data_IF_940411021033
#
_entry.id   IF_940411021033
#
_cell.length_a   1.000
_cell.length_b   1.000
_cell.length_c   1.000
_cell.angle_alpha   90.00
_cell.angle_beta   90.00
_cell.angle_gamma   90.00
#
_symmetry.space_group_name_H-M   'P 1'
#
loop_
_entity.id
_entity.type
_entity.pdbx_description
1 polymer ?
#
# COMPACT_ATOMS: atom_id res chain seq x y z
N UNK A 1 16.26 -12.50 4.36
CA UNK A 1 16.29 -11.72 3.54
C UNK A 1 17.43 -10.49 3.87
N UNK A 2 18.69 -10.29 3.17
CA UNK A 2 19.24 -8.75 3.83
C UNK A 2 18.67 -7.73 3.09
N UNK A 3 18.75 -6.74 4.22
CA UNK A 3 18.14 -5.55 4.08
C UNK A 3 19.43 -4.32 3.39
N UNK A 4 19.08 -3.70 2.28
CA UNK A 4 19.92 -3.32 1.47
C UNK A 4 20.15 -1.75 1.50
N UNK A 5 19.24 -1.38 1.91
CA UNK A 5 19.28 0.65 2.45
C UNK A 5 17.71 0.62 3.33
N UNK A 6 17.87 1.43 3.75
CA UNK A 6 16.72 1.76 5.01
C UNK A 6 16.34 3.47 4.25
N UNK A 7 14.96 3.12 3.43
CA UNK A 7 14.54 4.50 2.85
C UNK A 7 13.73 5.48 3.77
N UNK A 8 13.26 6.66 4.10
CA UNK A 8 12.82 7.34 4.89
C UNK A 8 11.47 8.00 4.08
N UNK A 9 10.36 7.85 4.61
CA UNK A 9 9.30 8.43 4.65
C UNK A 9 8.96 9.45 5.20
N UNK A 10 9.42 10.76 4.62
CA UNK A 10 9.18 12.10 5.65
C UNK A 10 7.57 12.98 5.13
N UNK A 11 7.02 13.18 6.37
CA UNK A 11 5.82 13.07 6.50
C UNK A 11 6.13 14.82 6.40
N UNK A 12 4.60 15.58 5.61
CA UNK A 12 4.23 17.13 6.10
C UNK A 12 3.94 17.64 7.15
N UNK A 13 4.14 16.54 8.12
CA UNK A 13 3.14 17.08 9.82
C UNK A 13 3.49 16.13 10.66
N UNK A 14 4.29 16.11 11.78
CA UNK A 14 4.65 15.81 13.00
C UNK A 14 3.59 14.71 13.31
N UNK A 15 3.53 13.38 13.79
CA UNK A 15 2.96 12.87 14.24
C UNK A 15 2.91 13.05 16.12
N UNK A 16 1.85 13.34 16.65
CA UNK A 16 2.48 13.66 18.63
C UNK A 16 2.29 12.45 18.95
N UNK A 17 2.96 11.68 19.76
CA UNK A 17 3.07 10.91 20.47
C UNK A 17 3.37 10.99 21.93
N UNK A 18 3.91 9.87 22.67
CA UNK A 18 4.52 10.44 24.34
C UNK A 18 5.33 9.81 24.71
N UNK A 19 6.40 10.33 23.59
CA UNK A 19 7.96 10.94 23.52
C UNK A 19 8.70 12.03 23.38
N UNK A 20 10.37 12.05 24.29
CA UNK A 20 10.39 13.71 24.07
C UNK A 20 10.65 14.01 22.89
N UNK A 21 10.66 13.35 21.42
CA UNK A 21 10.88 13.67 20.09
C UNK A 21 9.78 12.99 19.51
N UNK A 22 9.11 14.14 18.11
CA UNK A 22 7.53 13.33 17.50
C UNK A 22 8.26 12.87 16.25
N UNK A 23 7.31 12.32 16.02
CA UNK A 23 7.78 11.42 14.48
C UNK A 23 7.31 12.39 13.46
N UNK A 24 8.38 12.71 12.61
CA UNK A 24 8.08 13.31 11.60
C UNK A 24 8.28 12.02 9.79
N UNK A 25 9.14 11.57 10.48
CA UNK A 25 9.07 10.40 9.26
C UNK A 25 8.77 8.69 9.52
N UNK A 26 8.66 7.68 9.09
CA UNK A 26 8.52 6.46 8.84
C UNK A 26 9.51 5.73 8.23
N UNK A 27 10.41 4.32 8.75
CA UNK A 27 11.65 3.93 8.08
C UNK A 27 10.75 2.73 6.74
N UNK A 28 11.42 2.86 5.79
CA UNK A 28 10.62 1.78 4.96
C UNK A 28 12.46 0.77 4.76
N UNK A 29 11.61 -0.35 5.05
CA UNK A 29 13.30 -1.38 4.26
C UNK A 29 13.24 -1.65 2.59
N UNK A 30 14.34 -1.55 2.12
CA UNK A 30 14.53 -2.18 1.06
C UNK A 30 15.71 -3.33 0.66
N UNK A 31 15.51 -4.43 -0.09
CA UNK A 31 16.32 -5.23 -0.29
C UNK A 31 16.14 -6.65 -1.45
N UNK A 32 16.58 -7.26 -1.58
CA UNK A 32 15.71 -8.34 -1.84
C UNK A 32 17.00 -9.78 -1.72
N UNK A 33 16.20 -10.97 -2.39
CA UNK A 33 17.04 -12.44 -1.56
C UNK A 33 18.29 -12.94 -1.84
N UNK A 34 19.01 -13.35 -1.44
CA UNK A 34 20.73 -13.44 -1.38
C UNK A 34 20.75 -14.17 -2.91
N UNK A 35 21.60 -14.49 -3.75
CA UNK A 35 21.43 -15.12 -5.20
C UNK A 35 20.57 -14.53 -6.13
N UNK A 36 19.05 -13.87 -5.58
CA UNK A 36 18.46 -13.35 -6.90
C UNK A 36 18.87 -12.09 -7.12
N UNK A 37 18.35 -11.98 -8.49
CA UNK A 37 19.07 -11.13 -9.84
C UNK A 37 17.96 -9.84 -8.75
N UNK A 38 19.13 -8.24 -8.64
CA UNK A 38 18.39 -7.15 -8.81
C UNK A 38 17.99 -6.31 -9.82
N UNK A 39 16.69 -6.12 -10.19
CA UNK A 39 16.41 -5.52 -10.95
C UNK A 39 15.67 -4.11 -10.18
N UNK A 40 16.26 -2.86 -11.06
CA UNK A 40 16.21 -1.72 -10.69
C UNK A 40 15.75 -0.49 -11.98
N UNK A 41 14.71 -0.41 -11.52
CA UNK A 41 13.67 0.24 -12.85
C UNK A 41 13.63 1.72 -12.47
N UNK A 42 14.35 2.40 -11.32
CA UNK A 42 14.29 4.14 -11.45
C UNK A 42 15.47 4.27 -11.88
N UNK A 43 15.70 6.27 -11.72
CA UNK A 43 16.70 6.70 -12.41
C UNK A 43 17.85 6.99 -11.09
N UNK A 44 19.13 7.40 -11.43
CA UNK A 44 19.50 7.81 -10.88
C UNK A 44 19.69 9.02 -9.73
N UNK A 45 18.24 9.78 -10.10
CA UNK A 45 17.84 10.58 -8.89
C UNK A 45 17.43 10.57 -7.49
N UNK A 46 16.73 9.26 -8.13
CA UNK A 46 16.15 8.26 -6.74
C UNK A 46 16.83 8.93 -5.13
N UNK A 47 16.66 9.05 -4.29
CA UNK A 47 17.46 9.36 -3.02
C UNK A 47 16.68 8.50 -2.24
N UNK A 48 17.14 8.34 -0.89
CA UNK A 48 16.63 7.69 0.39
C UNK A 48 15.29 8.21 1.28
N UNK A 49 15.45 9.68 0.79
CA UNK A 49 14.36 10.29 1.40
C UNK A 49 13.15 10.32 0.52
N UNK A 50 11.70 10.01 0.65
CA UNK A 50 11.09 10.43 0.21
C UNK A 50 9.68 11.11 0.67
N UNK A 51 9.50 12.80 0.09
CA UNK A 51 8.51 13.45 0.52
C UNK A 51 7.30 13.42 0.31
N UNK A 52 6.43 12.80 0.78
CA UNK A 52 5.45 12.52 0.67
C UNK A 52 3.98 12.99 1.44
N UNK A 53 3.16 13.36 1.43
CA UNK A 53 2.25 13.85 2.59
C UNK A 53 1.11 12.79 2.61
N UNK A 54 1.11 12.70 4.08
CA UNK A 54 0.59 11.93 5.15
C UNK A 54 -1.36 12.62 4.58
N UNK A 55 -1.85 10.99 4.09
CA UNK A 55 -3.65 11.88 3.98
C UNK A 55 -4.14 13.02 4.88
N UNK A 56 -4.94 13.69 4.52
CA UNK A 56 -5.40 14.37 5.68
C UNK A 56 -6.77 13.86 6.05
N UNK A 57 -7.37 12.83 5.54
CA UNK A 57 -8.63 12.55 6.24
C UNK A 57 -8.27 10.70 6.49
N UNK A 58 -8.59 10.15 7.62
CA UNK A 58 -8.51 8.36 6.97
C UNK A 58 -10.00 7.69 7.09
N UNK A 59 -11.03 8.39 6.93
CA UNK A 59 -12.16 7.75 6.87
C UNK A 59 -12.60 6.26 6.66
N UNK A 60 -11.78 5.64 5.62
CA UNK A 60 -11.79 4.04 5.18
C UNK A 60 -10.57 3.39 6.24
N UNK A 61 -9.46 3.78 6.28
CA UNK A 61 -8.92 2.86 7.18
C UNK A 61 -7.73 3.58 8.19
N UNK A 62 -7.56 3.45 9.01
CA UNK A 62 -6.86 4.11 10.50
C UNK A 62 -5.23 4.45 10.12
N UNK A 63 -4.76 3.61 9.40
CA UNK A 63 -2.83 3.77 9.02
C UNK A 63 -3.30 3.51 7.14
N UNK A 64 -3.56 4.55 6.60
CA UNK A 64 -3.57 4.70 5.30
C UNK A 64 -2.21 4.83 4.40
N UNK A 65 -1.43 4.48 4.20
CA UNK A 65 -0.29 4.77 3.05
C UNK A 65 -0.96 5.97 2.00
N UNK A 66 -0.31 6.75 1.47
CA UNK A 66 -0.71 7.39 0.37
C UNK A 66 -0.04 6.76 -1.51
N UNK A 67 -0.77 6.89 -1.63
CA UNK A 67 -0.67 5.93 -3.12
C UNK A 67 0.58 6.40 -4.29
N UNK A 68 0.62 7.73 -3.92
CA UNK A 68 1.52 8.05 -4.88
C UNK A 68 3.32 7.51 -4.31
N UNK A 69 3.19 7.38 -3.31
CA UNK A 69 4.57 6.88 -2.22
C UNK A 69 4.18 5.42 -2.76
N UNK A 70 3.36 4.35 -2.97
CA UNK A 70 3.93 3.16 -3.09
C UNK A 70 3.72 3.08 -4.55
N UNK A 71 2.80 4.02 -5.74
CA UNK A 71 3.27 4.17 -6.91
C UNK A 71 4.61 4.33 -7.21
N UNK A 72 5.07 4.87 -6.68
CA UNK A 72 6.80 5.39 -6.86
C UNK A 72 7.76 4.45 -6.17
N UNK A 73 7.78 3.48 -5.34
CA UNK A 73 8.31 2.27 -4.90
C UNK A 73 7.66 1.31 -5.68
N UNK A 74 6.85 0.83 -6.37
CA UNK A 74 6.43 -0.26 -6.74
C UNK A 74 7.38 0.23 -8.31
N UNK A 75 7.40 1.51 -8.73
CA UNK A 75 7.91 1.46 -9.88
C UNK A 75 9.62 1.52 -9.98
N UNK A 76 10.01 1.81 -9.24
CA UNK A 76 11.62 1.36 -8.72
C UNK A 76 12.02 0.33 -8.65
N UNK A 77 11.03 -0.68 -8.23
CA UNK A 77 11.09 -2.27 -7.42
C UNK A 77 10.50 -3.41 -8.54
N UNK A 78 9.78 -2.92 -9.69
CA UNK A 78 8.89 -3.81 -10.91
C UNK A 78 8.97 -3.47 -11.89
N UNK A 79 8.68 -4.06 -12.98
CA UNK A 79 8.45 -3.92 -14.56
C UNK A 79 7.37 -3.80 -14.79
N UNK A 80 6.54 -3.45 -15.82
CA UNK A 80 5.31 -3.77 -16.15
C UNK A 80 4.47 -4.98 -16.19
N UNK A 81 3.34 -5.58 -16.05
CA UNK A 81 3.21 -6.83 -15.60
C UNK A 81 3.96 -7.65 -14.71
N UNK A 82 4.52 -7.19 -14.21
CA UNK A 82 4.92 -8.10 -12.52
C UNK A 82 3.70 -8.13 -11.70
N UNK A 83 4.23 -8.88 -10.82
CA UNK A 83 3.40 -9.13 -9.83
C UNK A 83 4.00 -9.35 -8.58
N UNK A 84 2.74 -7.78 -7.96
CA UNK A 84 3.17 -7.37 -6.41
C UNK A 84 2.71 -8.08 -5.21
N UNK A 85 3.09 -8.95 -4.40
CA UNK A 85 2.73 -9.33 -3.09
C UNK A 85 2.21 -7.93 -1.66
N UNK A 86 1.19 -7.97 -1.27
CA UNK A 86 1.18 -7.08 -0.55
C UNK A 86 0.11 -8.10 0.82
N UNK A 87 0.99 -8.64 1.53
CA UNK A 87 0.30 -9.36 2.87
C UNK A 87 -0.65 -8.75 3.65
N UNK A 88 -0.58 -6.97 3.93
CA UNK A 88 -1.12 -6.59 4.52
C UNK A 88 -2.10 -5.53 3.98
N UNK A 89 -3.23 -5.90 3.00
CA UNK A 89 -3.86 -5.31 2.05
C UNK A 89 -4.10 -3.63 2.60
N UNK A 90 -4.42 -3.90 3.90
CA UNK A 90 -4.85 -2.57 4.70
C UNK A 90 -6.18 -1.72 3.57
N UNK A 91 -5.89 -0.37 3.51
CA UNK A 91 -6.72 0.16 2.74
C UNK A 91 -6.39 -0.08 1.33
N UNK A 92 -5.79 -0.90 0.72
CA UNK A 92 -5.64 -1.38 -0.44
C UNK A 92 -4.62 -0.39 -1.88
N UNK A 93 -3.94 0.56 -0.66
CA UNK A 93 -2.72 1.44 -1.48
C UNK A 93 -2.01 0.89 -2.70
N UNK A 94 -1.41 -0.46 -2.20
CA UNK A 94 -0.68 -0.98 -3.47
C UNK A 94 -1.65 -1.79 -4.61
N UNK A 95 -3.02 -2.03 -4.48
CA UNK A 95 -3.72 -2.30 -5.83
C UNK A 95 -3.58 -1.80 -6.49
N UNK A 96 -4.17 -0.19 -5.98
CA UNK A 96 -4.58 1.19 -7.05
C UNK A 96 -2.90 1.01 -7.25
N UNK A 97 -1.68 1.48 -7.02
CA UNK A 97 -0.45 1.90 -7.42
C UNK A 97 -0.29 0.98 -8.36
N UNK A 98 -1.06 -0.24 -8.08
CA UNK A 98 0.10 -1.28 -9.29
C UNK A 98 -1.16 -0.92 -10.45
N UNK A 99 -2.72 -0.91 -10.33
CA UNK A 99 -3.47 -1.05 -11.30
C UNK A 99 -3.25 0.76 -11.79
N UNK A 100 -2.19 1.66 -11.52
CA UNK A 100 -2.23 2.88 -11.97
C UNK A 100 -0.73 2.63 -13.09
N UNK A 101 -0.02 1.76 -12.55
CA UNK A 101 0.91 1.46 -12.96
C UNK A 101 1.37 0.24 -14.12
N UNK A 102 0.36 -0.30 -14.05
CA UNK A 102 0.22 -1.45 -15.45
C UNK A 102 1.02 -2.50 -14.67
N UNK A 103 0.90 -2.68 -12.92
CA UNK A 103 1.31 -4.22 -12.47
C UNK A 103 0.18 -4.63 -11.81
N UNK A 104 0.00 -6.54 -11.90
CA UNK A 104 -0.13 -7.04 -11.30
C UNK A 104 -0.44 -7.18 -9.36
N UNK A 105 -1.21 -7.32 -8.64
CA UNK A 105 -1.07 -7.01 -7.12
C UNK A 105 -1.68 -8.41 -6.47
N UNK A 106 -1.38 -8.70 -5.86
CA UNK A 106 -2.09 -10.09 -4.79
C UNK A 106 -1.92 -9.26 -3.79
N UNK A 107 -3.29 -9.23 -2.74
CA UNK A 107 -3.06 -8.79 -1.37
C UNK A 107 -3.55 -9.76 -0.68
N UNK A 108 -3.33 -9.75 0.81
CA UNK A 108 -4.14 -10.46 2.12
C UNK A 108 -4.54 -9.52 3.37
N UNK A 109 -5.59 -9.67 3.16
CA UNK A 109 -6.38 -8.69 4.26
C UNK A 109 -6.81 -9.66 5.62
N UNK A 110 -6.71 -9.40 6.28
CA UNK A 110 -7.36 -9.85 7.71
C UNK A 110 -8.38 -9.74 8.20
N UNK A 111 -8.84 -8.47 8.68
CA UNK A 111 -10.23 -8.23 8.22
C UNK A 111 -11.56 -7.81 7.50
N UNK A 112 -12.73 -8.46 7.50
CA UNK A 112 -13.23 -8.64 6.12
C UNK A 112 -13.56 -7.04 5.90
N UNK A 113 -13.60 -6.02 6.92
CA UNK A 113 -14.42 -4.61 7.23
C UNK A 113 -13.24 -4.11 6.15
N UNK A 114 -11.72 -4.43 6.03
CA UNK A 114 -10.65 -3.39 5.14
C UNK A 114 -10.63 -4.46 4.15
N UNK A 115 -10.98 -5.82 3.66
CA UNK A 115 -11.42 -6.53 2.39
C UNK A 115 -12.68 -5.46 1.88
N UNK A 116 -13.66 -5.21 2.20
CA UNK A 116 -14.74 -4.65 1.54
C UNK A 116 -14.22 -3.04 1.08
N UNK A 117 -13.18 -2.93 2.18
CA UNK A 117 -12.70 -0.88 1.79
C UNK A 117 -11.31 -0.97 0.24
N UNK A 118 -11.09 -1.79 0.44
CA UNK A 118 -9.98 -2.81 -0.78
C UNK A 118 -11.28 -3.07 -2.41
N UNK A 119 -12.13 -3.58 -2.06
CA UNK A 119 -12.83 -3.85 -2.65
C UNK A 119 -13.40 -2.39 -3.47
N UNK A 120 -14.43 -1.75 -2.80
CA UNK A 120 -15.09 -0.42 -3.16
C UNK A 120 -14.19 0.79 -3.34
N UNK A 121 -12.86 0.77 -3.17
CA UNK A 121 -11.72 1.74 -3.39
C UNK A 121 -11.47 1.28 -4.86
N UNK A 122 -11.28 -0.09 -5.13
CA UNK A 122 -10.35 -0.96 -6.36
C UNK A 122 -11.71 -0.34 -7.43
N UNK A 123 -13.01 -0.66 -7.35
CA UNK A 123 -13.72 -0.33 -8.26
C UNK A 123 -14.36 0.80 -8.45
N UNK A 124 -14.62 1.69 -7.34
CA UNK A 124 -14.36 3.40 -7.31
C UNK A 124 -13.28 3.91 -8.67
N UNK A 125 -12.19 3.16 -8.00
CA UNK A 125 -10.94 4.03 -9.22
C UNK A 125 -10.75 3.38 -10.35
N UNK A 126 -11.05 2.06 -10.73
CA UNK A 126 -11.07 1.66 -12.31
C UNK A 126 -12.40 1.71 -13.10
N UNK A 127 -13.71 1.71 -12.14
CA UNK A 127 -14.79 1.69 -12.63
C UNK A 127 -15.11 0.10 -13.31
N UNK A 128 -14.65 -0.99 -12.79
CA UNK A 128 -14.58 -2.07 -12.87
C UNK A 128 -15.95 -2.83 -11.73
N UNK A 129 -16.15 -3.97 -11.87
CA UNK A 129 -16.93 -4.89 -10.66
C UNK A 129 -15.92 -5.90 -10.25
N UNK A 130 -15.75 -6.16 -9.11
CA UNK A 130 -15.15 -6.92 -8.59
C UNK A 130 -15.75 -8.36 -8.35
N UNK A 131 -15.03 -9.62 -9.01
CA UNK A 131 -15.52 -10.61 -8.43
C UNK A 131 -14.97 -11.58 -7.79
N UNK A 132 -15.91 -12.33 -7.29
CA UNK A 132 -15.96 -13.57 -6.15
C UNK A 132 -15.48 -14.82 -6.85
N UNK A 133 -13.89 -14.87 -6.98
CA UNK A 133 -13.45 -16.13 -7.36
C UNK A 133 -13.82 -17.29 -6.55
N UNK A 134 -14.69 -17.88 -6.53
CA UNK A 134 -15.44 -19.20 -5.71
C UNK A 134 -13.81 -19.88 -4.70
N UNK A 135 -13.95 -20.23 -3.55
CA UNK A 135 -13.05 -20.88 -2.88
C UNK A 135 -13.96 -22.09 -2.73
N UNK A 136 -13.29 -22.95 -2.20
CA UNK A 136 -13.79 -24.39 -1.09
C UNK A 136 -15.17 -24.13 0.32
N UNK A 137 -15.07 -22.52 0.43
CA UNK A 137 -15.51 -22.25 2.08
C UNK A 137 -16.09 -20.94 1.70
N UNK A 138 -17.64 -21.05 2.30
CA UNK A 138 -18.62 -20.25 2.44
C UNK A 138 -17.53 -18.78 3.08
N UNK A 139 -17.72 -17.88 1.95
CA UNK A 139 -17.30 -16.25 2.92
C UNK A 139 -18.19 -15.46 3.50
N UNK A 140 -17.82 -14.58 4.62
CA UNK A 140 -18.43 -14.03 5.26
C UNK A 140 -19.20 -12.98 4.00
N UNK A 141 -20.37 -12.75 4.35
CA UNK A 141 -21.13 -11.35 3.09
C UNK A 141 -20.64 -10.14 4.11
N UNK A 142 -20.52 -9.42 2.73
CA UNK A 142 -19.93 -7.67 2.66
C UNK A 142 -20.50 -7.26 3.46
N UNK A 143 -19.45 -6.81 4.87
CA UNK A 143 -19.99 -5.75 6.23
C UNK A 143 -20.50 -4.44 5.50
N UNK A 144 -21.91 -4.85 5.44
CA UNK A 144 -22.75 -3.29 5.07
C UNK A 144 -21.91 -2.00 5.58
N UNK A 145 -22.20 -0.75 4.69
CA UNK A 145 -21.21 0.29 5.17
C UNK A 145 -22.10 0.55 6.65
N UNK A 146 -21.30 0.70 7.47
CA UNK A 146 -22.03 1.40 8.74
C UNK A 146 -21.77 2.95 8.76
N UNK A 147 -23.21 3.26 8.10
CA UNK A 147 -22.93 4.88 8.30
C UNK A 147 -22.22 5.39 9.58
N UNK A 148 -21.70 6.03 9.68
CA UNK A 148 -20.89 6.43 10.64
C UNK A 148 -21.98 7.35 11.64
N UNK A 149 -22.16 6.82 12.69
CA UNK A 149 -22.42 8.05 13.90
C UNK A 149 -21.62 9.01 14.19
N UNK A 150 -22.59 9.82 14.35
CA UNK A 150 -22.63 11.37 14.48
C UNK A 150 -21.27 11.28 15.58
#
# INVERSE_FOLDING_TARGET
MPVRQCLIWKKNALVLGRQDYQWIHEPCLYGWKPGAAHRWMGDRAQTTVLEHDKPKRNGEHPTMKPVELITKLVQNSSGVEDLVLDPFGGSGSTLIACQRTGRRARLVELDPKYCDVIVRRWEAFTGGTAERVATNEEAPALAGAEEGAE
#
